data_IF_151859586338
#
_entry.id   IF_151859586338
#
_cell.length_a   1.000
_cell.length_b   1.000
_cell.length_c   1.000
_cell.angle_alpha   90.00
_cell.angle_beta   90.00
_cell.angle_gamma   90.00
#
_symmetry.space_group_name_H-M   'P 1'
#
loop_
_entity.id
_entity.type
_entity.pdbx_description
1 polymer ?
#
# COMPACT_ATOMS: atom_id res chain seq x y z
N UNK A 1 44.05 1.95 1.16
CA UNK A 1 42.51 2.06 2.09
C UNK A 1 41.82 3.09 1.31
N UNK A 2 41.34 3.16 0.53
CA UNK A 2 40.46 4.45 -0.22
C UNK A 2 39.56 4.62 -1.54
N UNK A 3 39.75 3.22 -1.43
CA UNK A 3 38.73 2.69 -3.14
C UNK A 3 37.54 1.88 -2.77
N UNK A 4 37.07 1.49 -1.15
CA UNK A 4 36.25 0.82 -1.03
C UNK A 4 34.71 1.86 -0.74
N UNK A 5 35.04 3.32 0.33
CA UNK A 5 33.85 3.76 0.23
C UNK A 5 33.29 4.71 -0.62
N UNK A 6 33.47 4.47 -1.98
CA UNK A 6 32.63 4.64 -3.20
C UNK A 6 32.13 4.01 -3.38
N UNK A 7 32.01 2.69 -3.17
CA UNK A 7 30.93 1.92 -3.87
C UNK A 7 29.71 1.53 -2.56
N UNK A 8 29.62 1.60 -1.48
CA UNK A 8 28.87 1.85 -0.27
C UNK A 8 28.04 3.06 -0.20
N UNK A 9 27.98 4.14 -0.99
CA UNK A 9 27.62 5.28 -1.04
C UNK A 9 26.78 4.91 -2.15
N UNK A 10 26.80 4.83 -3.40
CA UNK A 10 26.54 4.70 -4.53
C UNK A 10 25.61 3.23 -4.33
N UNK A 11 25.39 2.87 -3.76
CA UNK A 11 24.43 1.58 -3.38
C UNK A 11 22.86 1.84 -2.97
N UNK A 12 23.59 3.33 -1.77
CA UNK A 12 21.98 3.93 -1.31
C UNK A 12 21.03 4.25 -2.42
N UNK A 13 22.09 5.21 -2.82
CA UNK A 13 21.63 5.95 -4.17
C UNK A 13 20.49 5.60 -5.10
N UNK A 14 21.25 4.38 -5.46
CA UNK A 14 21.05 3.11 -6.60
C UNK A 14 19.41 2.70 -5.91
N UNK A 15 19.37 2.28 -4.67
CA UNK A 15 18.17 1.71 -3.86
C UNK A 15 17.08 2.84 -4.10
N UNK A 16 17.07 4.38 -3.67
CA UNK A 16 16.54 5.08 -3.44
C UNK A 16 15.74 5.41 -5.22
N UNK A 17 16.70 5.12 -6.07
CA UNK A 17 16.51 5.80 -7.56
C UNK A 17 15.68 4.43 -8.36
N UNK A 18 15.87 3.15 -7.48
CA UNK A 18 14.70 1.98 -7.68
C UNK A 18 13.26 2.09 -7.45
N UNK A 19 12.69 3.40 -6.36
CA UNK A 19 11.50 3.90 -6.12
C UNK A 19 11.17 4.95 -6.52
N UNK A 20 10.23 4.65 -7.92
CA UNK A 20 10.42 6.16 -8.98
C UNK A 20 9.15 7.32 -8.39
N UNK A 21 8.28 6.78 -7.86
CA UNK A 21 7.27 7.63 -6.95
C UNK A 21 7.44 8.43 -5.50
N UNK A 22 8.13 7.93 -4.74
CA UNK A 22 8.08 7.91 -3.30
C UNK A 22 7.36 7.48 -2.57
N UNK A 23 6.71 6.55 -2.95
CA UNK A 23 5.27 5.95 -1.93
C UNK A 23 6.23 4.15 -1.19
N UNK A 24 7.12 4.46 -1.51
CA UNK A 24 7.85 2.99 -0.17
C UNK A 24 7.54 3.70 1.13
N UNK A 25 6.47 2.41 1.93
CA UNK A 25 6.38 2.76 3.44
C UNK A 25 5.63 3.54 3.80
N UNK A 26 5.08 4.30 2.62
CA UNK A 26 3.64 5.36 2.47
C UNK A 26 2.83 4.26 2.96
N UNK A 27 1.78 4.87 4.11
CA UNK A 27 0.38 4.82 3.98
C UNK A 27 -0.69 5.09 2.61
N UNK A 28 -1.22 3.97 2.36
CA UNK A 28 -2.53 4.69 1.22
C UNK A 28 -3.09 4.13 1.23
N UNK A 29 -4.74 4.72 1.85
CA UNK A 29 -6.15 4.15 1.48
C UNK A 29 -6.66 4.39 0.16
N UNK A 30 -7.47 2.94 -0.16
CA UNK A 30 -7.92 3.38 -1.77
C UNK A 30 -9.48 2.65 -1.43
N UNK A 31 -10.57 3.63 -1.79
CA UNK A 31 -11.87 3.28 -1.73
C UNK A 31 -12.31 2.31 -2.55
N UNK A 32 -13.48 1.43 -2.59
CA UNK A 32 -13.78 1.07 -3.45
C UNK A 32 -12.90 -0.15 -4.10
N UNK A 33 -12.00 -0.77 -3.19
CA UNK A 33 -11.01 -1.27 -3.51
C UNK A 33 -11.21 -2.78 -3.76
N UNK A 34 -12.07 -3.12 -3.52
CA UNK A 34 -12.51 -4.99 -3.55
C UNK A 34 -12.53 -5.16 -5.05
N UNK A 35 -13.22 -3.81 -5.97
CA UNK A 35 -13.10 -4.58 -8.03
C UNK A 35 -12.46 -3.76 -8.34
N UNK A 36 -12.35 -4.19 -9.66
CA UNK A 36 -12.32 -2.94 -10.95
C UNK A 36 -11.09 -2.10 -10.90
N UNK A 37 -11.57 -0.37 -10.89
CA UNK A 37 -10.43 0.31 -10.65
C UNK A 37 -9.76 0.19 -9.27
N UNK A 38 -10.45 0.46 -8.30
CA UNK A 38 -10.01 0.21 -7.41
C UNK A 38 -9.20 -0.49 -6.79
N UNK A 39 -9.50 -1.73 -7.11
CA UNK A 39 -8.32 -2.87 -7.32
C UNK A 39 -6.90 -2.62 -7.68
N UNK A 40 -7.09 -2.33 -9.11
CA UNK A 40 -5.96 -2.30 -9.90
C UNK A 40 -5.08 -1.12 -9.25
N UNK A 41 -5.52 -0.22 -9.12
CA UNK A 41 -5.01 0.91 -7.96
C UNK A 41 -4.42 0.34 -6.48
N UNK A 42 -5.23 -0.96 -6.00
CA UNK A 42 -4.26 -1.06 -4.65
C UNK A 42 -3.13 -1.56 -5.14
N UNK A 43 -3.24 -2.86 -5.37
CA UNK A 43 -2.15 -3.09 -6.24
C UNK A 43 -1.51 -2.43 -7.01
N UNK A 44 -1.37 -1.32 -7.81
CA UNK A 44 0.00 -0.52 -8.19
C UNK A 44 0.83 0.03 -7.06
N UNK A 45 -0.11 0.57 -6.62
CA UNK A 45 0.47 1.40 -4.97
C UNK A 45 0.88 0.13 -4.42
N UNK A 46 0.70 -0.77 -3.70
CA UNK A 46 1.62 -1.91 -3.39
C UNK A 46 2.84 -2.73 -3.69
N UNK A 47 2.59 -2.78 -5.17
CA UNK A 47 4.09 -2.62 -6.23
C UNK A 47 4.70 -1.48 -6.11
N UNK A 48 4.42 -0.38 -5.72
CA UNK A 48 5.69 0.74 -5.42
C UNK A 48 6.11 0.64 -4.36
N UNK A 49 5.23 -0.52 -2.92
CA UNK A 49 6.17 -0.54 -2.00
C UNK A 49 5.22 0.63 -1.10
N UNK A 50 3.73 0.84 -1.29
CA UNK A 50 3.27 1.33 -0.36
C UNK A 50 2.46 0.66 0.88
N UNK A 51 2.14 0.89 2.06
CA UNK A 51 1.16 -0.22 2.55
C UNK A 51 -0.37 0.66 2.76
N UNK A 52 -1.44 -0.49 1.81
CA UNK A 52 -2.29 -0.33 1.31
C UNK A 52 -3.60 -0.51 2.15
N UNK A 53 -4.50 0.33 2.55
CA UNK A 53 -5.11 0.24 3.34
C UNK A 53 -6.91 0.19 1.98
N UNK A 54 -7.17 -1.23 2.22
CA UNK A 54 -8.47 -1.85 1.05
C UNK A 54 -9.66 -1.15 1.86
N UNK A 55 -10.08 -0.12 1.27
CA UNK A 55 -11.24 0.18 2.07
C UNK A 55 -12.70 -0.31 0.72
N UNK A 56 -13.91 -1.09 0.93
CA UNK A 56 -14.70 -1.71 0.58
C UNK A 56 -15.70 -1.78 1.21
N UNK A 57 -17.38 -2.01 0.29
CA UNK A 57 -18.22 -2.21 0.78
C UNK A 57 -18.41 -3.90 1.06
N UNK A 58 -17.81 -4.36 0.02
CA UNK A 58 -17.53 -6.17 -0.31
C UNK A 58 -16.22 -6.00 0.33
N UNK A 59 -16.60 -7.10 1.61
CA UNK A 59 -16.04 -7.61 2.23
C UNK A 59 -14.96 -8.58 1.35
N UNK A 60 -15.35 -9.57 0.40
CA UNK A 60 -14.98 -10.58 0.14
C UNK A 60 -14.02 -9.71 -0.80
N UNK A 61 -14.58 -9.22 -1.82
CA UNK A 61 -13.80 -8.08 -2.90
C UNK A 61 -12.76 -7.49 -1.91
N UNK A 62 -12.89 -7.21 -1.13
CA UNK A 62 -11.48 -6.06 0.05
C UNK A 62 -10.36 -7.56 0.62
N UNK A 63 -11.01 -8.27 1.08
CA UNK A 63 -10.31 -9.70 1.47
C UNK A 63 -9.37 -10.49 0.20
N UNK A 64 -9.79 -10.70 -0.57
CA UNK A 64 -9.38 -10.89 -2.32
C UNK A 64 -7.92 -10.26 -2.53
N UNK A 65 -8.28 -8.52 -2.47
CA UNK A 65 -7.38 -7.30 -2.96
C UNK A 65 -6.17 -7.82 -2.06
N UNK A 66 -6.85 -8.25 -0.87
CA UNK A 66 -5.28 -8.08 0.36
C UNK A 66 -4.56 -9.12 0.26
N UNK A 67 -5.06 -10.31 -0.27
CA UNK A 67 -4.39 -11.74 -0.22
C UNK A 67 -3.95 -11.89 -2.43
N UNK A 68 -3.96 -11.08 -2.55
CA UNK A 68 -3.71 -10.51 -4.25
C UNK A 68 -2.20 -9.80 -4.03
N UNK A 69 -2.14 -8.76 -3.11
CA UNK A 69 -1.33 -7.85 -2.33
C UNK A 69 -0.27 -8.44 -1.96
N UNK A 70 -0.37 -9.24 -0.72
CA UNK A 70 0.17 -10.27 -0.20
C UNK A 70 1.31 -11.28 -1.18
N UNK A 71 0.14 -12.37 -1.76
CA UNK A 71 1.29 -13.09 -2.64
C UNK A 71 2.08 -12.09 -3.73
N UNK A 72 1.77 -11.10 -4.01
CA UNK A 72 2.36 -9.88 -4.74
C UNK A 72 3.59 -9.52 -3.85
N UNK A 73 3.77 -9.99 -2.55
CA UNK A 73 4.82 -9.32 -1.48
C UNK A 73 4.44 -8.10 -0.96
N UNK A 74 3.55 -7.47 -1.54
CA UNK A 74 3.15 -6.26 -0.86
C UNK A 74 2.23 -6.51 0.25
N UNK A 75 2.27 -5.21 0.87
CA UNK A 75 1.18 -4.76 2.49
C UNK A 75 -0.09 -4.48 2.14
N UNK A 76 -0.96 -5.05 2.70
CA UNK A 76 -2.32 -4.42 3.01
C UNK A 76 -2.97 -4.60 3.97
N UNK A 77 -4.14 -4.57 4.29
CA UNK A 77 -5.14 -4.50 5.10
C UNK A 77 -6.60 -4.20 4.09
N UNK A 78 -7.34 -4.96 4.91
CA UNK A 78 -8.81 -4.47 4.73
C UNK A 78 -9.49 -3.97 5.58
N UNK A 79 -10.44 -3.39 5.24
CA UNK A 79 -11.66 -2.38 6.23
C UNK A 79 -12.92 -2.18 5.90
N UNK A 80 -13.41 -3.65 6.15
CA UNK A 80 -14.97 -3.15 5.09
C UNK A 80 -16.14 -2.07 5.79
N UNK A 81 -17.03 -1.61 5.49
CA UNK A 81 -18.04 -0.90 5.75
C UNK A 81 -18.42 0.04 4.89
N UNK A 82 -19.87 0.70 4.78
CA UNK A 82 -20.40 1.60 4.09
C UNK A 82 -19.52 3.21 4.57
N UNK A 83 -18.94 3.39 3.43
CA UNK A 83 -18.37 5.06 3.68
C UNK A 83 -19.32 5.88 3.83
N UNK A 84 -20.50 6.07 3.92
CA UNK A 84 -21.36 7.07 3.62
C UNK A 84 -21.68 7.11 5.20
N UNK A 85 -21.23 6.17 6.71
CA UNK A 85 -20.85 6.28 8.00
C UNK A 85 -19.89 6.93 7.86
N UNK A 86 -20.05 7.91 9.16
CA UNK A 86 -19.18 8.43 9.85
C UNK A 86 -18.14 7.40 10.83
N UNK A 87 -18.55 6.47 11.33
CA UNK A 87 -18.01 5.34 12.00
C UNK A 87 -17.45 4.80 10.91
N UNK A 88 -17.16 4.23 9.72
CA UNK A 88 -16.46 3.71 9.28
C UNK A 88 -15.27 4.43 8.90
N UNK A 89 -15.68 5.77 8.00
CA UNK A 89 -14.13 6.74 7.65
C UNK A 89 -13.30 6.89 8.96
N UNK A 90 -13.58 7.00 9.82
CA UNK A 90 -13.46 6.95 11.48
C UNK A 90 -12.71 5.81 11.39
N UNK A 91 -12.65 4.95 11.13
CA UNK A 91 -11.95 3.10 11.40
C UNK A 91 -11.08 2.98 9.99
N UNK A 92 -11.24 3.39 8.72
CA UNK A 92 -10.63 3.51 7.48
C UNK A 92 -9.62 4.49 8.11
N UNK A 93 -9.50 5.66 8.83
CA UNK A 93 -8.86 6.82 8.99
C UNK A 93 -7.35 6.12 10.33
N UNK A 94 -8.16 5.69 11.16
CA UNK A 94 -7.63 5.36 12.36
C UNK A 94 -6.57 3.94 12.07
N UNK A 95 -7.20 3.21 10.92
CA UNK A 95 -6.24 1.73 10.91
C UNK A 95 -5.66 2.25 9.79
N UNK A 96 -5.45 3.39 8.78
CA UNK A 96 -4.45 3.62 8.31
C UNK A 96 -3.08 4.32 8.84
N UNK A 97 -3.59 5.30 9.69
CA UNK A 97 -2.18 5.58 10.36
C UNK A 97 -1.79 4.62 11.61
N UNK A 98 -2.00 3.80 11.70
CA UNK A 98 -1.48 2.19 12.76
C UNK A 98 -0.99 1.69 11.89
N UNK A 99 -1.16 1.30 11.09
CA UNK A 99 -0.43 0.24 9.98
C UNK A 99 1.36 0.51 9.65
#
# INVERSE_FOLDING_TARGET
MAHDDLVASRTHFWEHVMSTTGLAGRSVIVTGAGSGIGRATALAFAAEGARVLVADLNAEGAEKVVEEIAAAGGTGVAVTGDLSEQTVVDRVTATAVEQ
#
